data_IF_279242301867
#
_entry.id   IF_279242301867
#
_cell.length_a   1.000
_cell.length_b   1.000
_cell.length_c   1.000
_cell.angle_alpha   90.00
_cell.angle_beta   90.00
_cell.angle_gamma   90.00
#
_symmetry.space_group_name_H-M   'P 1'
#
loop_
_entity.id
_entity.type
_entity.pdbx_description
1 polymer ?
#
# COMPACT_ATOMS: atom_id res chain seq x y z
N UNK A 1 -25.06 -0.73 -4.66
CA UNK A 1 -23.94 -0.75 -5.23
C UNK A 1 -23.61 0.14 -4.48
N UNK A 2 -22.58 -0.20 -3.27
CA UNK A 2 -21.57 0.69 -2.54
C UNK A 2 -21.05 1.24 -3.24
N UNK A 3 -21.07 2.72 -3.71
CA UNK A 3 -20.37 3.66 -4.82
C UNK A 3 -19.36 3.21 -4.22
N UNK A 4 -18.05 2.04 -4.39
CA UNK A 4 -16.34 2.32 -4.21
C UNK A 4 -15.99 3.55 -4.35
N UNK A 5 -15.56 4.29 -3.27
CA UNK A 5 -14.84 5.38 -3.08
C UNK A 5 -13.97 5.16 -3.86
N UNK A 6 -13.34 6.67 -4.40
CA UNK A 6 -12.10 6.56 -5.31
C UNK A 6 -11.45 5.60 -4.74
N UNK A 7 -10.56 4.57 -5.63
CA UNK A 7 -9.43 3.73 -4.95
C UNK A 7 -8.60 4.57 -5.03
N UNK A 8 -7.11 4.33 -4.02
CA UNK A 8 -6.09 4.93 -3.63
C UNK A 8 -5.02 5.38 -5.14
N UNK A 9 -4.88 6.42 -5.20
CA UNK A 9 -4.01 6.26 -6.50
C UNK A 9 -2.66 6.04 -6.27
N UNK A 10 -2.00 5.79 -5.20
CA UNK A 10 -1.09 5.43 -4.49
C UNK A 10 -1.26 4.54 -2.84
N UNK A 11 -0.40 3.62 -2.88
CA UNK A 11 -0.48 2.52 -1.86
C UNK A 11 0.33 2.06 -1.69
N UNK A 12 1.15 1.98 -0.06
CA UNK A 12 2.28 0.54 0.36
C UNK A 12 1.88 0.30 1.66
N UNK A 13 2.74 -0.72 2.03
CA UNK A 13 2.17 -1.57 2.80
C UNK A 13 3.49 -2.55 3.68
N UNK A 14 3.19 -2.33 5.28
CA UNK A 14 4.32 -3.26 5.68
C UNK A 14 3.86 -4.32 7.09
N UNK A 15 4.06 -5.14 7.16
CA UNK A 15 3.47 -6.03 8.76
C UNK A 15 4.53 -5.72 9.93
N UNK A 16 4.24 -5.37 11.03
CA UNK A 16 4.99 -5.24 12.25
C UNK A 16 5.25 -6.92 13.15
N UNK A 17 6.30 -7.14 12.98
CA UNK A 17 6.00 -8.67 14.16
C UNK A 17 6.28 -8.80 15.44
N UNK A 18 6.15 -9.44 15.68
CA UNK A 18 6.08 -9.95 17.54
C UNK A 18 7.03 -9.52 17.83
N UNK A 19 8.45 -8.95 17.62
CA UNK A 19 9.24 -8.00 18.44
C UNK A 19 8.91 -6.56 18.30
N UNK A 20 7.96 -5.89 18.27
CA UNK A 20 7.84 -4.45 18.04
C UNK A 20 7.56 -4.60 19.25
N UNK A 21 8.31 -2.89 19.44
CA UNK A 21 8.56 -2.27 20.74
C UNK A 21 8.73 -0.68 20.80
N UNK A 22 9.25 -0.08 21.81
CA UNK A 22 9.09 1.31 21.87
C UNK A 22 9.69 1.76 21.14
N UNK A 23 10.61 1.48 20.05
CA UNK A 23 11.89 2.30 19.11
C UNK A 23 10.65 2.02 17.61
N UNK A 24 10.42 0.98 17.35
CA UNK A 24 9.62 0.84 16.02
C UNK A 24 8.55 1.81 16.39
N UNK A 25 7.69 1.94 17.72
CA UNK A 25 6.51 2.89 17.81
C UNK A 25 6.91 4.49 17.74
N UNK A 26 8.30 4.68 18.32
CA UNK A 26 8.46 5.90 17.51
C UNK A 26 9.40 5.94 16.80
N UNK A 27 9.72 5.58 15.53
CA UNK A 27 10.12 5.26 14.35
C UNK A 27 8.89 5.45 13.89
N UNK A 28 7.68 4.57 13.85
CA UNK A 28 6.23 4.96 13.44
C UNK A 28 5.97 6.32 13.67
N UNK A 29 5.63 6.89 14.85
CA UNK A 29 5.71 8.16 15.17
C UNK A 29 6.37 9.21 13.81
N UNK A 30 7.97 9.08 14.01
CA UNK A 30 8.61 10.08 12.74
C UNK A 30 8.56 9.75 11.68
N UNK A 31 8.05 8.88 11.23
CA UNK A 31 7.35 8.48 9.75
C UNK A 31 6.64 9.11 9.00
N UNK A 32 5.65 9.60 10.36
CA UNK A 32 3.92 10.62 9.92
C UNK A 32 4.07 12.04 9.53
N UNK A 33 5.49 11.96 9.95
CA UNK A 33 5.91 13.33 10.11
C UNK A 33 7.02 13.73 8.99
N UNK A 34 6.27 14.84 8.27
CA UNK A 34 6.65 15.61 6.89
C UNK A 34 6.63 16.55 6.48
N UNK A 35 7.10 17.13 6.24
CA UNK A 35 7.10 18.84 5.59
C UNK A 35 7.17 18.47 3.97
N UNK A 36 6.86 17.64 3.48
CA UNK A 36 6.30 17.19 2.11
C UNK A 36 4.74 17.67 2.04
N UNK A 37 4.16 17.13 2.91
CA UNK A 37 2.59 17.85 3.15
C UNK A 37 2.16 19.03 4.18
N UNK A 38 3.34 19.56 4.26
CA UNK A 38 3.11 20.89 5.19
C UNK A 38 1.95 21.90 4.39
N UNK A 39 2.52 21.86 2.83
CA UNK A 39 1.47 23.13 2.00
C UNK A 39 0.32 22.62 2.24
N UNK A 40 -0.12 21.84 2.11
CA UNK A 40 -1.37 20.92 2.00
C UNK A 40 -2.16 21.30 3.44
N UNK A 41 -1.32 20.94 4.63
CA UNK A 41 -1.89 20.75 5.77
C UNK A 41 -1.96 21.91 6.52
N UNK A 42 -1.06 23.09 6.84
CA UNK A 42 -0.62 24.19 7.19
C UNK A 42 -1.57 25.52 6.57
N UNK A 43 -1.82 25.55 5.84
CA UNK A 43 -2.86 26.34 5.00
C UNK A 43 -4.17 26.46 4.81
N UNK A 44 -4.43 25.13 5.15
CA UNK A 44 -5.82 24.90 4.95
C UNK A 44 -6.65 24.87 3.70
N UNK A 45 -5.09 24.74 2.52
CA UNK A 45 -5.44 24.90 1.16
C UNK A 45 -5.55 23.87 0.56
N UNK A 46 -6.06 22.85 0.86
CA UNK A 46 -6.37 21.61 0.87
C UNK A 46 -7.21 21.26 -0.93
N UNK A 47 -7.46 22.65 -1.93
CA UNK A 47 -8.04 23.15 -2.95
C UNK A 47 -8.02 21.77 -3.73
N UNK A 48 -7.41 21.28 -3.58
CA UNK A 48 -6.75 19.99 -4.91
C UNK A 48 -7.25 18.79 -4.80
N UNK A 49 -8.00 18.77 -3.55
CA UNK A 49 -8.42 17.36 -2.59
C UNK A 49 -7.15 16.46 -2.49
N UNK A 50 -6.41 16.86 -1.99
CA UNK A 50 -5.10 15.73 -1.85
C UNK A 50 -5.28 15.36 -0.52
N UNK A 51 -5.23 13.49 -0.55
CA UNK A 51 -5.73 13.22 0.85
C UNK A 51 -4.99 12.00 0.71
N UNK A 52 -4.16 12.08 2.36
CA UNK A 52 -3.49 11.02 2.91
C UNK A 52 -3.88 10.54 4.15
N UNK A 53 -4.01 9.24 4.11
CA UNK A 53 -4.23 8.25 4.87
C UNK A 53 -3.37 7.02 5.63
N UNK A 54 -3.11 7.05 6.94
CA UNK A 54 -2.78 5.87 7.56
C UNK A 54 -3.43 4.66 8.44
N UNK A 55 -3.30 3.38 8.03
CA UNK A 55 -4.27 2.83 8.50
C UNK A 55 -3.27 1.93 9.35
N UNK A 56 -4.13 1.21 9.99
CA UNK A 56 -3.31 0.03 11.26
C UNK A 56 -4.34 -0.99 11.27
N UNK A 57 -3.86 -2.04 10.67
CA UNK A 57 -5.25 -3.11 10.62
C UNK A 57 -4.77 -4.20 11.44
N UNK A 58 -5.32 -4.41 12.58
CA UNK A 58 -4.83 -5.94 13.21
C UNK A 58 -4.76 -7.43 12.26
N UNK A 59 -3.68 -7.86 13.02
CA UNK A 59 -3.73 -9.32 11.96
C UNK A 59 -3.83 -9.95 13.68
N UNK A 60 -4.12 -10.13 14.34
CA UNK A 60 -3.97 -10.72 15.77
C UNK A 60 -5.47 -10.58 15.98
N UNK A 61 -5.43 -11.92 16.70
CA UNK A 61 -7.32 -12.67 17.19
C UNK A 61 -6.86 -13.42 17.37
N UNK A 62 -8.26 -14.07 17.87
CA UNK A 62 -7.92 -16.11 18.37
C UNK A 62 -8.09 -16.51 17.55
N UNK A 63 -8.90 -15.87 15.81
CA UNK A 63 -8.49 -16.80 14.80
C UNK A 63 -6.75 -16.98 14.52
N UNK A 64 -6.00 -16.30 14.57
CA UNK A 64 -4.47 -16.49 14.24
C UNK A 64 -3.59 -16.75 15.26
N UNK A 65 -3.99 -16.62 17.06
CA UNK A 65 -3.29 -17.31 18.30
C UNK A 65 -3.74 -18.78 18.14
N UNK A 66 -4.73 -19.51 17.27
CA UNK A 66 -4.91 -20.54 17.77
C UNK A 66 -4.80 -21.27 16.38
N UNK A 67 -4.50 -20.71 15.07
CA UNK A 67 -4.43 -21.40 14.29
C UNK A 67 -2.77 -22.12 14.24
N UNK A 68 -3.38 -23.63 14.30
CA UNK A 68 -2.76 -24.85 13.77
C UNK A 68 -2.62 -24.89 12.66
N UNK A 69 -1.75 -25.23 11.17
CA UNK A 69 -2.12 -25.79 10.17
C UNK A 69 -2.18 -26.97 10.62
N UNK A 70 -3.70 -27.91 10.26
CA UNK A 70 -3.96 -29.09 10.50
C UNK A 70 -2.53 -30.08 9.66
N UNK A 71 -1.72 -31.06 10.40
CA UNK A 71 -1.04 -32.03 9.20
C UNK A 71 -1.63 -32.17 8.42
N UNK A 72 -1.86 -31.68 6.83
CA UNK A 72 -2.16 -32.66 5.98
C UNK A 72 -3.14 -31.12 5.15
N UNK A 73 -3.15 -30.58 6.08
CA UNK A 73 -4.09 -29.21 5.54
C UNK A 73 -3.60 -28.00 4.24
N UNK A 74 -4.44 -27.78 3.34
CA UNK A 74 -4.01 -27.34 2.06
C UNK A 74 -3.82 -25.62 2.86
N UNK A 75 -2.29 -25.73 3.25
CA UNK A 75 -2.29 -24.28 3.90
C UNK A 75 -2.76 -22.82 3.29
N UNK A 76 -2.25 -21.71 4.26
CA UNK A 76 -2.84 -20.50 3.18
C UNK A 76 -1.19 -19.79 2.66
N UNK A 77 -1.26 -19.24 1.43
CA UNK A 77 -0.22 -18.21 0.69
C UNK A 77 0.26 -17.73 1.13
N UNK A 78 -0.53 -17.11 2.33
CA UNK A 78 -0.53 -15.88 2.84
C UNK A 78 0.61 -15.93 3.85
N UNK A 79 2.21 -15.34 3.83
CA UNK A 79 2.91 -16.07 4.88
C UNK A 79 3.22 -15.36 6.23
N UNK A 80 2.28 -14.09 6.55
CA UNK A 80 2.86 -13.14 7.43
C UNK A 80 1.75 -13.68 8.66
N UNK A 81 0.94 -14.97 8.81
CA UNK A 81 0.28 -15.13 9.51
C UNK A 81 0.61 -14.52 11.22
N UNK A 82 2.06 -14.70 11.79
CA UNK A 82 2.18 -14.57 12.86
C UNK A 82 2.15 -12.51 13.01
N UNK A 83 2.38 -12.00 12.12
CA UNK A 83 2.27 -10.64 12.39
C UNK A 83 1.53 -9.81 13.48
N UNK A 84 1.64 -9.15 14.18
CA UNK A 84 0.80 -8.13 14.88
C UNK A 84 -0.36 -7.13 14.38
N UNK A 85 -0.16 -6.86 13.26
CA UNK A 85 -0.47 -5.79 12.44
C UNK A 85 -0.39 -5.22 11.17
N UNK A 86 -1.01 -5.09 10.16
CA UNK A 86 -0.51 -4.02 8.83
C UNK A 86 -0.29 -2.49 9.19
N UNK A 87 0.53 -2.09 8.81
CA UNK A 87 0.51 -0.65 8.58
C UNK A 87 0.74 -0.24 7.12
N UNK A 88 -0.61 0.72 6.68
CA UNK A 88 -0.65 0.96 5.19
C UNK A 88 -0.54 2.75 5.48
N UNK A 89 -0.14 2.92 3.93
CA UNK A 89 -0.32 4.53 3.89
C UNK A 89 -0.85 4.43 2.35
N UNK A 90 -1.54 5.97 2.50
CA UNK A 90 -2.14 5.80 1.36
C UNK A 90 -2.76 7.11 0.85
N UNK A 91 -2.51 7.20 -0.16
CA UNK A 91 -2.57 8.79 -0.92
C UNK A 91 -3.60 8.34 -1.98
N UNK A 92 -4.22 9.91 -2.05
CA UNK A 92 -5.61 9.99 -2.66
C UNK A 92 -5.31 11.25 -3.27
N UNK A 93 -6.00 11.80 -4.57
CA UNK A 93 -5.64 13.19 -5.63
C UNK A 93 -6.83 12.68 -6.48
N UNK A 94 -7.70 14.23 -6.68
CA UNK A 94 -7.89 14.25 -8.09
C UNK A 94 -7.13 15.30 -8.82
N UNK A 95 -6.75 15.11 -10.71
CA UNK A 95 -6.53 15.68 -10.93
C UNK A 95 -6.67 17.21 -11.56
N UNK A 96 -8.07 16.70 -12.23
CA UNK A 96 -8.80 18.06 -12.41
C UNK A 96 -9.91 18.70 -11.85
N UNK A 97 -10.02 17.62 -10.48
CA UNK A 97 -10.96 18.13 -9.79
C UNK A 97 -10.51 18.99 -8.37
N UNK A 98 -10.93 19.81 -7.82
CA UNK A 98 -11.02 20.49 -6.45
C UNK A 98 -11.57 19.96 -5.29
N UNK A 99 -11.27 20.20 -4.29
CA UNK A 99 -12.42 19.20 -2.94
C UNK A 99 -13.91 18.92 -2.99
N UNK A 100 -14.00 20.22 -3.64
CA UNK A 100 -15.44 20.53 -4.02
C UNK A 100 -16.54 19.53 -5.05
N UNK A 101 -15.56 18.99 -5.64
CA UNK A 101 -15.98 17.97 -7.08
C UNK A 101 -15.77 19.12 -8.38
N UNK A 102 -15.99 20.39 -8.47
CA UNK A 102 -15.95 21.52 -9.29
C UNK A 102 -14.04 20.92 -10.33
N UNK A 103 -14.35 21.19 -11.23
CA UNK A 103 -13.25 21.54 -12.69
C UNK A 103 -12.39 22.73 -12.12
N UNK A 104 -10.94 21.84 -11.84
CA UNK A 104 -10.21 23.26 -11.69
C UNK A 104 -9.51 23.99 -12.83
N UNK A 105 -9.68 22.79 -13.92
CA UNK A 105 -9.01 23.41 -15.46
C UNK A 105 -9.76 21.53 -16.20
N UNK A 106 -10.15 22.27 -17.12
CA UNK A 106 -10.25 21.37 -18.26
C UNK A 106 -9.06 20.20 -18.92
N UNK A 107 -9.44 19.38 -18.95
CA UNK A 107 -8.28 18.69 -19.75
C UNK A 107 -7.68 18.96 -20.93
N UNK A 108 -8.47 19.93 -21.88
CA UNK A 108 -8.03 20.10 -23.06
C UNK A 108 -6.83 21.29 -22.89
N UNK A 109 -7.39 21.90 -22.21
CA UNK A 109 -7.09 23.39 -21.57
C UNK A 109 -5.45 23.01 -20.72
N UNK A 110 -5.34 21.84 -20.04
CA UNK A 110 -4.31 21.34 -19.03
C UNK A 110 -2.86 21.29 -20.13
N UNK A 111 -2.79 21.08 -21.40
CA UNK A 111 -1.16 21.42 -22.08
C UNK A 111 -1.13 22.55 -22.43
N UNK A 112 -1.58 23.59 -22.38
CA UNK A 112 -1.26 25.43 -22.50
C UNK A 112 -1.00 25.44 -20.94
N UNK A 113 -2.24 25.23 -19.98
CA UNK A 113 -1.64 26.73 -19.06
C UNK A 113 -0.88 25.34 -17.68
N UNK A 114 -0.76 24.17 -17.82
CA UNK A 114 0.10 23.26 -16.89
C UNK A 114 -1.69 23.52 -15.74
N UNK A 115 -1.46 21.96 -14.97
CA UNK A 115 -1.67 21.33 -14.24
C UNK A 115 -1.33 22.48 -12.93
N UNK A 116 -2.09 23.23 -12.00
CA UNK A 116 -1.65 23.84 -10.83
C UNK A 116 -1.15 22.42 -9.85
N UNK A 117 -1.87 21.27 -9.64
CA UNK A 117 -2.05 20.60 -8.47
C UNK A 117 -0.40 19.67 -8.43
N UNK A 118 -0.27 19.52 -9.96
CA UNK A 118 0.99 18.54 -10.00
C UNK A 118 2.20 18.73 -8.80
N UNK A 119 2.00 19.92 -8.69
CA UNK A 119 3.11 20.15 -7.31
C UNK A 119 3.20 19.43 -6.33
N UNK A 120 1.96 19.70 -5.82
CA UNK A 120 1.53 18.98 -4.70
C UNK A 120 1.05 17.57 -4.70
N UNK A 121 1.04 16.47 -5.90
CA UNK A 121 1.28 15.60 -6.25
C UNK A 121 2.25 15.11 -6.43
N UNK A 122 3.52 15.60 -6.96
CA UNK A 122 4.99 14.78 -6.97
C UNK A 122 5.45 14.45 -5.27
N UNK A 123 5.01 15.99 -4.50
CA UNK A 123 5.19 16.00 -3.27
C UNK A 123 4.52 14.95 -2.36
N UNK A 124 3.42 14.37 -2.66
CA UNK A 124 2.16 13.72 -1.75
C UNK A 124 2.42 12.20 -2.67
N UNK A 125 3.11 11.71 -3.82
CA UNK A 125 4.13 10.58 -4.30
C UNK A 125 5.77 9.92 -3.18
N UNK A 126 6.20 11.74 -3.72
CA UNK A 126 7.44 11.82 -2.53
C UNK A 126 7.25 11.37 -1.02
N UNK A 127 6.51 11.59 -0.64
CA UNK A 127 5.79 11.30 0.81
C UNK A 127 5.55 9.88 0.57
N UNK A 128 5.01 8.97 -0.11
CA UNK A 128 4.96 7.52 0.14
C UNK A 128 5.75 7.09 -0.05
N UNK A 129 7.18 7.29 -0.84
CA UNK A 129 8.24 6.59 -1.14
C UNK A 129 8.97 6.68 0.01
N UNK A 130 8.84 7.94 0.57
CA UNK A 130 9.32 8.13 1.54
C UNK A 130 9.05 7.59 2.85
N UNK A 131 7.26 7.07 3.23
CA UNK A 131 6.67 6.29 3.98
C UNK A 131 7.07 4.88 3.78
N UNK A 132 7.00 4.28 2.60
CA UNK A 132 7.49 3.06 1.82
C UNK A 132 9.18 2.70 2.68
N UNK A 133 9.92 3.29 2.27
CA UNK A 133 11.23 3.40 2.39
C UNK A 133 11.82 3.90 4.13
N UNK A 134 10.83 4.33 4.69
CA UNK A 134 11.41 4.81 5.97
C UNK A 134 12.15 3.41 6.98
N UNK A 135 12.83 3.78 8.10
CA UNK A 135 13.17 2.22 7.88
C UNK A 135 12.44 2.54 10.00
N UNK A 136 11.59 1.28 9.88
CA UNK A 136 10.90 1.18 11.17
C UNK A 136 10.94 -0.10 11.63
N UNK A 137 12.14 -0.06 12.92
CA UNK A 137 12.19 -1.46 13.53
C UNK A 137 11.43 -2.64 13.67
N UNK A 138 11.80 -3.95 13.39
CA UNK A 138 10.65 -4.71 13.53
C UNK A 138 8.98 -5.08 12.86
N UNK A 139 9.36 -4.13 11.45
CA UNK A 139 8.78 -4.28 10.35
C UNK A 139 9.28 -4.72 8.99
N UNK A 140 8.63 -5.29 8.32
CA UNK A 140 8.88 -5.81 7.00
C UNK A 140 8.06 -6.78 6.28
N UNK A 141 8.27 -7.24 5.24
CA UNK A 141 7.04 -7.93 3.99
C UNK A 141 6.21 -6.74 3.38
N UNK A 142 5.27 -7.10 2.36
CA UNK A 142 3.97 -6.43 1.96
C UNK A 142 2.40 -7.68 2.15
N UNK A 143 1.78 -6.72 2.25
CA UNK A 143 0.18 -7.14 2.17
C UNK A 143 -0.29 -7.15 0.40
N UNK A 144 -0.30 -7.95 -0.47
CA UNK A 144 -0.68 -8.23 -1.46
C UNK A 144 -2.12 -7.92 -2.03
N UNK A 145 -3.19 -7.50 -1.23
CA UNK A 145 -3.96 -6.64 -1.65
C UNK A 145 -3.85 -4.79 -1.41
N UNK A 146 -2.81 -5.18 -0.98
CA UNK A 146 -2.30 -3.28 -1.53
C UNK A 146 -1.32 -3.37 -1.96
N UNK A 147 -1.30 -3.66 -3.44
CA UNK A 147 -0.21 -3.68 -4.62
C UNK A 147 0.45 -2.75 -4.71
N UNK A 148 1.10 -2.52 -4.35
CA UNK A 148 2.43 -1.53 -4.61
C UNK A 148 3.13 -1.90 -5.88
N UNK A 149 3.60 -1.28 -6.38
CA UNK A 149 4.60 -1.45 -7.67
C UNK A 149 5.80 -1.55 -7.55
N UNK A 150 6.61 -0.77 -6.63
CA UNK A 150 8.04 -0.88 -5.88
C UNK A 150 8.25 -1.92 -5.23
N UNK A 151 7.51 -2.63 -4.35
CA UNK A 151 7.46 -3.98 -3.90
C UNK A 151 7.53 -5.00 -4.38
N UNK A 152 8.83 -5.74 -4.43
CA UNK A 152 8.63 -7.43 -5.70
C UNK A 152 7.20 -8.42 -5.42
N UNK A 153 7.30 -9.53 -6.26
CA UNK A 153 6.33 -10.05 -5.87
C UNK A 153 6.64 -10.87 -4.99
N UNK A 154 8.05 -11.35 -5.03
CA UNK A 154 8.29 -12.59 -3.45
C UNK A 154 8.37 -11.59 -2.56
N UNK A 155 8.29 -10.45 -2.22
CA UNK A 155 7.88 -9.71 -0.50
C UNK A 155 6.59 -9.82 -0.14
N UNK A 156 5.69 -9.94 -1.04
CA UNK A 156 4.31 -10.37 -0.55
C UNK A 156 3.88 -11.83 -0.23
N UNK A 157 4.67 -12.86 -0.56
CA UNK A 157 4.78 -14.18 -0.33
C UNK A 157 6.10 -14.54 0.51
N UNK A 158 6.76 -13.78 0.78
CA UNK A 158 8.20 -14.36 1.40
C UNK A 158 8.86 -15.76 1.17
N UNK A 159 8.63 -16.67 2.49
CA UNK A 159 8.78 -17.97 2.34
C UNK A 159 7.91 -19.17 1.22
N UNK A 160 6.71 -18.50 1.00
CA UNK A 160 6.04 -19.26 0.57
C UNK A 160 6.20 -18.90 -1.38
N UNK A 161 7.09 -18.13 -1.19
CA UNK A 161 7.10 -17.70 -3.11
C UNK A 161 7.05 -19.25 -3.68
N UNK A 162 8.35 -19.39 -3.85
CA UNK A 162 8.57 -20.86 -3.91
C UNK A 162 7.98 -21.66 -4.15
N UNK A 163 7.39 -22.19 -3.48
CA UNK A 163 6.63 -23.08 -3.31
C UNK A 163 5.20 -22.55 -4.34
N UNK A 164 4.79 -21.45 -4.38
CA UNK A 164 3.96 -21.12 -5.27
C UNK A 164 4.21 -21.21 -6.94
N UNK A 165 5.74 -20.97 -6.58
CA UNK A 165 5.96 -20.85 -8.12
C UNK A 165 6.16 -22.25 -9.08
N UNK A 166 6.44 -23.22 -8.09
CA UNK A 166 5.60 -24.85 -7.94
C UNK A 166 4.33 -25.53 -8.50
N UNK A 167 3.57 -24.39 -7.82
CA UNK A 167 2.33 -24.84 -8.52
C UNK A 167 1.74 -24.18 -9.52
N UNK A 168 2.41 -22.80 -9.84
CA UNK A 168 2.38 -22.39 -10.90
C UNK A 168 2.63 -23.30 -11.79
N UNK A 169 3.57 -23.63 -12.37
CA UNK A 169 4.12 -24.02 -13.45
C UNK A 169 3.96 -25.58 -13.49
N UNK A 170 3.30 -26.21 -12.24
CA UNK A 170 3.31 -27.57 -12.43
C UNK A 170 1.63 -27.44 -12.52
N UNK A 171 0.85 -26.41 -12.12
CA UNK A 171 -0.82 -27.06 -12.13
C UNK A 171 -1.84 -25.99 -12.91
N UNK A 172 -0.66 -24.40 -13.41
CA UNK A 172 -1.95 -23.92 -14.28
C UNK A 172 -2.25 -23.99 -15.24
N UNK A 173 -1.86 -25.00 -15.86
CA UNK A 173 -2.26 -25.35 -17.46
C UNK A 173 -1.95 -24.12 -18.28
N UNK A 174 -0.95 -22.29 -17.67
CA UNK A 174 -0.81 -21.33 -18.52
C UNK A 174 0.24 -21.71 -19.13
N UNK A 175 0.70 -22.42 -20.38
CA UNK A 175 1.69 -22.90 -21.13
C UNK A 175 2.19 -21.53 -21.51
N UNK A 176 1.58 -21.08 -22.13
CA UNK A 176 1.90 -19.36 -22.84
C UNK A 176 2.06 -18.07 -22.05
N UNK A 177 1.76 -18.29 -20.51
CA UNK A 177 1.60 -17.13 -19.48
C UNK A 177 0.45 -16.43 -19.64
N UNK A 178 -0.63 -16.32 -20.08
CA UNK A 178 -1.91 -15.78 -20.76
C UNK A 178 -2.62 -15.52 -19.21
N UNK A 179 -2.40 -15.79 -18.08
CA UNK A 179 -2.73 -15.94 -16.83
C UNK A 179 -1.69 -14.82 -16.30
N UNK A 180 -1.90 -13.57 -16.76
CA UNK A 180 -0.63 -12.51 -16.10
C UNK A 180 -1.45 -11.22 -15.97
N UNK A 181 -0.96 -10.67 -14.82
CA UNK A 181 -1.25 -9.30 -14.41
C UNK A 181 0.15 -8.25 -13.92
N UNK A 182 -0.45 -7.36 -13.65
CA UNK A 182 1.22 -6.73 -12.15
C UNK A 182 1.07 -8.34 -10.93
N UNK A 183 2.27 -7.98 -10.66
CA UNK A 183 2.45 -9.12 -9.36
C UNK A 183 2.06 -10.66 -9.27
N UNK A 184 1.96 -11.12 -10.62
CA UNK A 184 1.40 -12.50 -11.20
C UNK A 184 3.02 -13.33 -10.74
N UNK A 185 2.67 -14.48 -9.81
CA UNK A 185 3.52 -15.71 -9.59
C UNK A 185 4.48 -15.67 -10.42
N UNK A 186 5.91 -15.75 -11.02
CA UNK A 186 6.93 -16.21 -11.49
C UNK A 186 8.08 -15.29 -11.44
#
# INVERSE_FOLDING_TARGET
>A
MDSDGPAPHKITSRLADCGWNNESRKALICSLQSSLLAPLLCKGDNQYGIHTYITIGAISGEFYKNYKEEAGAIGSAFPYKDRLFTLQYQAWWDEFLDVDGQMTLPPADAVVYGVENRKYINRTEDWIERCRNYDIPQTGGAFISFKDASVTTADYFSDSYDDLKEVKENYSQDDNLLLRSRKTII
#
